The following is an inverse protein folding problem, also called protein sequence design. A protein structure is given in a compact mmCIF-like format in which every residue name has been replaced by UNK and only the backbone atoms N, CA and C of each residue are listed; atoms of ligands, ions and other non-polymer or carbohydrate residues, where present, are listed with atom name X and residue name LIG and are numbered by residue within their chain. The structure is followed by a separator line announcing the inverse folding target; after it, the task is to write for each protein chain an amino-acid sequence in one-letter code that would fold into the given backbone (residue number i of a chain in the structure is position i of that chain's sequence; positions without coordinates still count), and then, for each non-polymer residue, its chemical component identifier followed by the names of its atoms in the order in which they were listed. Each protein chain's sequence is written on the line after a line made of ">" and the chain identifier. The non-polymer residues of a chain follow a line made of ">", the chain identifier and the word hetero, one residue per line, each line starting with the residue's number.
data_IF_664260847664
#
_entry.id   IF_664260847664
#
_cell.length_a   1.000
_cell.length_b   1.000
_cell.length_c   1.000
_cell.angle_alpha   90.00
_cell.angle_beta   90.00
_cell.angle_gamma   90.00
#
_symmetry.space_group_name_H-M   'P 1'
#
loop_
_entity.id
_entity.type
_entity.pdbx_description
1 polymer ?
#
# COMPACT_ATOMS: atom_id res chain seq x y z
N UNK A 1 -14.18 8.59 -6.36
CA UNK A 1 -13.81 8.44 -4.75
C UNK A 1 -12.49 7.89 -4.52
N UNK A 2 -11.47 8.37 -4.07
CA UNK A 2 -9.99 7.55 -4.05
C UNK A 2 -10.03 6.92 -2.87
N UNK A 3 -9.93 5.55 -3.53
CA UNK A 3 -9.51 4.68 -1.65
C UNK A 3 -7.96 4.25 -1.81
N UNK A 4 -7.25 4.47 -0.67
CA UNK A 4 -6.26 4.29 -0.42
C UNK A 4 -6.11 2.65 0.57
N UNK A 5 -5.17 1.88 0.20
CA UNK A 5 -4.99 0.71 0.69
C UNK A 5 -3.73 0.84 1.58
N UNK A 6 -3.18 1.35 3.06
CA UNK A 6 -2.20 1.40 3.72
C UNK A 6 -1.96 -0.10 4.23
N UNK A 7 -0.55 -0.79 3.98
CA UNK A 7 -0.25 -1.98 4.43
C UNK A 7 1.52 -1.53 4.41
N UNK A 8 1.83 -2.49 5.39
CA UNK A 8 3.49 -2.41 5.80
C UNK A 8 3.99 -3.66 6.42
N UNK A 9 2.97 -5.08 6.57
CA UNK A 9 3.58 -6.29 6.76
C UNK A 9 3.01 -7.59 5.90
N UNK A 10 3.68 -8.39 5.35
CA UNK A 10 3.53 -9.62 5.04
C UNK A 10 1.72 -9.77 5.17
N UNK A 11 1.57 -9.96 6.61
CA UNK A 11 0.06 -10.87 7.09
C UNK A 11 -0.92 -9.60 6.56
N UNK A 12 -0.83 -8.40 6.37
CA UNK A 12 -1.76 -7.10 5.91
C UNK A 12 -1.49 -7.49 4.44
N UNK A 13 -0.84 -7.54 3.75
CA UNK A 13 -0.66 -7.99 2.07
C UNK A 13 -1.63 -9.19 1.78
N UNK A 14 -1.52 -10.30 2.56
CA UNK A 14 -1.98 -11.65 2.37
C UNK A 14 -4.07 -11.31 2.70
N UNK A 15 -4.19 -10.31 4.03
CA UNK A 15 -5.52 -10.29 4.02
C UNK A 15 -6.04 -9.15 3.24
N UNK A 16 -5.53 -8.13 2.40
CA UNK A 16 -6.29 -7.08 1.44
C UNK A 16 -5.93 -7.33 0.26
N UNK A 17 -5.52 -8.83 0.22
CA UNK A 17 -5.87 -9.72 -1.48
C UNK A 17 -7.10 -9.97 -2.08
N UNK A 18 -8.01 -10.04 -1.28
CA UNK A 18 -9.48 -10.47 -1.69
C UNK A 18 -10.02 -8.91 -2.11
N UNK A 19 -9.74 -7.73 -0.89
CA UNK A 19 -10.09 -7.03 -1.44
C UNK A 19 -9.67 -6.08 -2.24
N UNK A 20 -8.60 -5.90 -2.53
CA UNK A 20 -7.74 -5.26 -3.87
C UNK A 20 -8.27 -6.06 -5.22
N UNK A 21 -8.70 -7.02 -4.99
CA UNK A 21 -9.42 -7.99 -6.54
C UNK A 21 -10.31 -7.18 -6.31
N UNK A 22 -11.44 -7.42 -5.75
CA UNK A 22 -12.80 -6.65 -5.31
C UNK A 22 -12.89 -5.00 -5.71
N UNK A 23 -11.66 -4.36 -5.37
CA UNK A 23 -11.79 -3.28 -6.16
C UNK A 23 -11.12 -3.22 -7.54
N UNK A 24 -10.11 -3.70 -7.82
CA UNK A 24 -9.92 -4.55 -9.30
C UNK A 24 -11.10 -5.21 -10.39
N UNK A 25 -12.47 -5.65 -9.72
CA UNK A 25 -13.34 -6.56 -10.19
C UNK A 25 -14.50 -5.15 -10.33
N UNK A 26 -14.49 -3.98 -9.53
CA UNK A 26 -15.68 -3.00 -9.65
C UNK A 26 -14.92 -1.70 -10.59
N UNK A 27 -13.82 -1.95 -10.81
CA UNK A 27 -13.03 -1.05 -11.71
C UNK A 27 -12.87 0.29 -11.12
N UNK A 28 -12.72 0.42 -9.70
CA UNK A 28 -12.83 1.66 -8.93
C UNK A 28 -11.52 1.87 -8.18
N UNK A 29 -11.64 3.60 -8.32
CA UNK A 29 -9.82 3.80 -8.58
C UNK A 29 -9.58 3.78 -6.66
N UNK A 30 -8.06 3.10 -6.73
CA UNK A 30 -7.54 3.09 -5.61
C UNK A 30 -5.62 2.96 -5.78
N UNK A 31 -5.14 3.03 -4.73
CA UNK A 31 -3.59 2.71 -4.87
C UNK A 31 -3.36 2.16 -3.46
N UNK A 32 -2.24 1.26 -3.67
CA UNK A 32 -1.50 0.84 -2.59
C UNK A 32 -0.44 1.70 -1.52
N UNK A 33 -0.63 1.95 -0.79
CA UNK A 33 0.80 2.52 0.21
C UNK A 33 1.56 1.60 1.21
N UNK A 34 2.51 0.97 0.83
CA UNK A 34 3.36 0.22 1.55
C UNK A 34 4.29 1.31 2.72
N UNK A 35 4.10 1.26 3.79
CA UNK A 35 4.36 1.71 4.75
C UNK A 35 6.41 0.95 5.00
N UNK A 36 6.98 0.11 4.41
CA UNK A 36 8.24 -0.28 4.52
C UNK A 36 8.41 -0.65 6.21
N UNK A 37 7.48 -1.87 7.02
CA UNK A 37 7.72 -2.21 7.96
C UNK A 37 8.19 -3.39 8.01
N UNK A 38 8.86 -4.08 6.93
CA UNK A 38 9.20 -4.89 7.08
C UNK A 38 10.97 -4.65 6.38
N UNK A 39 12.24 -4.99 6.54
CA UNK A 39 13.48 -4.22 6.35
C UNK A 39 13.93 -5.30 5.36
N UNK A 40 13.30 -6.31 4.54
CA UNK A 40 13.66 -6.53 3.31
C UNK A 40 12.27 -6.42 2.37
N UNK A 41 12.86 -5.41 1.44
CA UNK A 41 12.20 -4.84 0.23
C UNK A 41 12.34 -6.17 -0.52
N UNK A 42 13.18 -7.21 -0.85
CA UNK A 42 12.81 -8.39 -1.84
C UNK A 42 11.88 -9.26 -1.38
N UNK A 43 11.57 -9.21 0.25
CA UNK A 43 10.69 -10.66 0.25
C UNK A 43 8.94 -9.98 0.16
N UNK A 44 8.90 -8.76 0.33
CA UNK A 44 7.43 -7.94 0.13
C UNK A 44 6.87 -7.73 -1.29
N UNK A 45 7.93 -7.64 -2.39
CA UNK A 45 7.72 -8.02 -3.70
C UNK A 45 7.44 -9.43 -3.92
N UNK A 46 7.93 -10.49 -3.82
CA UNK A 46 7.31 -11.87 -3.86
C UNK A 46 6.01 -12.28 -3.63
N UNK A 47 5.59 -11.37 -2.55
CA UNK A 47 3.85 -11.34 -2.66
C UNK A 47 2.60 -11.31 -2.98
N UNK A 48 3.00 -10.08 -3.63
CA UNK A 48 2.63 -8.98 -4.47
C UNK A 48 2.53 -10.01 -5.79
N UNK A 49 4.10 -10.53 -6.34
CA UNK A 49 3.99 -11.33 -7.34
C UNK A 49 3.17 -12.85 -7.55
N UNK A 50 3.00 -13.22 -6.38
CA UNK A 50 2.68 -14.79 -5.95
C UNK A 50 1.28 -14.83 -5.97
N UNK A 51 0.69 -13.18 -5.97
CA UNK A 51 -1.06 -12.93 -5.39
C UNK A 51 -1.35 -12.42 -6.51
N UNK A 52 -0.22 -12.18 -7.49
CA UNK A 52 -1.03 -11.58 -8.46
C UNK A 52 -1.31 -9.73 -8.28
N UNK A 53 -0.97 -9.39 -7.42
CA UNK A 53 -1.25 -7.69 -6.71
C UNK A 53 -0.60 -7.04 -7.67
N UNK A 54 -1.33 -5.55 -7.63
CA UNK A 54 -0.67 -4.43 -8.36
C UNK A 54 0.39 -4.20 -7.59
N UNK A 55 1.54 -3.48 -7.70
CA UNK A 55 2.40 -2.99 -6.90
C UNK A 55 2.04 -2.24 -6.62
N UNK A 56 2.45 -1.25 -5.49
CA UNK A 56 2.55 -0.25 -4.16
C UNK A 56 3.21 0.69 -5.50
N UNK A 57 1.95 2.06 -5.56
CA UNK A 57 2.42 3.29 -5.79
C UNK A 57 3.03 4.21 -5.13
N UNK A 58 2.82 3.76 -3.57
CA UNK A 58 4.05 4.84 -2.80
C UNK A 58 4.57 3.38 -2.03
N UNK A 59 5.72 3.34 -1.43
CA UNK A 59 6.80 2.53 -0.62
C UNK A 59 7.62 3.47 0.03
N UNK A 60 7.06 3.54 1.40
CA UNK A 60 8.17 4.40 2.15
C UNK A 60 9.04 3.11 2.81
N UNK A 61 10.66 3.63 2.26
CA UNK A 61 11.69 2.96 2.64
C UNK A 61 11.63 2.73 4.09
N UNK A 62 11.92 2.13 4.77
CA UNK A 62 12.23 2.42 6.24
C UNK A 62 13.30 3.03 6.33
N UNK A 63 13.54 4.29 6.92
CA UNK A 63 14.41 4.69 7.49
C UNK A 63 13.63 5.68 8.43
N UNK A 64 14.34 5.70 9.30
CA UNK A 64 14.61 6.28 11.03
C UNK A 64 13.18 7.46 11.27
N UNK A 65 11.93 6.51 11.73
CA UNK A 65 11.14 7.13 12.51
C UNK A 65 9.83 8.36 11.90
N UNK A 66 9.88 8.31 10.84
CA UNK A 66 9.02 9.49 9.94
C UNK A 66 7.71 8.85 9.71
N UNK A 67 7.47 7.35 9.61
CA UNK A 67 6.38 6.65 8.74
C UNK A 67 4.90 7.35 9.01
N UNK A 68 4.59 8.22 10.01
CA UNK A 68 3.20 8.99 10.43
C UNK A 68 3.33 9.77 9.59
N UNK A 69 4.24 10.72 9.43
CA UNK A 69 4.49 12.45 8.79
C UNK A 69 4.49 11.73 6.98
N UNK A 70 5.42 10.64 6.85
CA UNK A 70 5.41 10.39 5.23
C UNK A 70 3.55 9.98 4.65
N UNK A 71 2.78 9.19 5.77
CA UNK A 71 1.75 8.62 5.18
C UNK A 71 0.88 10.16 5.24
N UNK A 72 0.74 10.83 5.72
CA UNK A 72 -0.26 12.41 6.07
C UNK A 72 0.14 12.91 5.00
N UNK A 73 1.85 13.06 4.41
CA UNK A 73 1.70 14.11 3.31
C UNK A 73 1.24 13.11 2.21
N UNK A 74 1.16 11.82 1.82
CA UNK A 74 0.63 10.96 0.79
C UNK A 74 -0.69 11.04 0.66
N UNK A 75 -0.94 11.26 1.80
CA UNK A 75 -2.73 11.12 2.11
C UNK A 75 -3.68 12.47 1.49
N UNK A 76 -2.63 13.71 2.14
CA UNK A 76 -2.88 15.05 1.88
C UNK A 76 -3.07 15.59 0.05
N UNK A 77 -1.79 14.87 -0.35
CA UNK A 77 -1.50 15.04 -2.04
C UNK A 77 -3.06 14.41 -2.80
N UNK A 78 -3.58 13.52 -2.40
CA UNK A 78 -4.24 12.50 -2.98
C UNK A 78 -5.92 12.12 -2.53
N UNK A 79 -6.33 12.55 -1.60
CA UNK A 79 -7.41 12.97 -0.59
C UNK A 79 -8.14 13.62 -0.30
N UNK A 80 -7.29 14.73 0.28
CA UNK A 80 -7.42 15.83 1.63
C UNK A 80 -7.07 16.83 0.70
N UNK A 81 -7.91 17.95 0.49
CA UNK A 81 -7.70 19.19 0.42
C UNK A 81 -7.98 19.88 1.63
N UNK A 82 -7.47 19.69 3.26
CA UNK A 82 -7.61 20.37 4.22
C UNK A 82 -6.52 20.98 4.66
#
# INVERSE_FOLDING_TARGET
>A
MNIAIILGTRPEIIKMSPIIRALEMENLDFFILHTGQHYSYNMDQVFFEQLKLPQPKYNLKSGLGMHAHNVREIIREHIIEV
#
